data_IF_426329043781
#
_entry.id   IF_426329043781
#
_cell.length_a   1.000
_cell.length_b   1.000
_cell.length_c   1.000
_cell.angle_alpha   90.00
_cell.angle_beta   90.00
_cell.angle_gamma   90.00
#
_symmetry.space_group_name_H-M   'P 1'
#
loop_
_entity.id
_entity.type
_entity.pdbx_description
1 polymer ?
#
# COMPACT_ATOMS: atom_id res chain seq x y z
N UNK A 1 8.89 61.26 53.78
CA UNK A 1 8.59 61.11 53.21
C UNK A 1 8.93 59.80 52.28
N UNK A 2 7.57 59.33 52.11
CA UNK A 2 7.20 57.36 51.92
C UNK A 2 7.91 57.60 50.45
N UNK A 3 9.13 56.67 50.66
CA UNK A 3 9.42 55.42 49.88
C UNK A 3 9.26 53.58 49.78
N UNK A 4 7.97 53.42 49.87
CA UNK A 4 8.04 51.79 49.69
C UNK A 4 8.89 51.14 48.36
N UNK A 5 9.95 50.76 49.11
CA UNK A 5 10.82 48.94 48.33
C UNK A 5 9.68 48.35 48.12
N UNK A 6 9.01 47.98 47.10
CA UNK A 6 8.44 46.51 46.33
C UNK A 6 9.64 45.66 46.22
N UNK A 7 9.23 44.51 47.18
CA UNK A 7 10.00 43.05 47.03
C UNK A 7 9.36 42.63 46.17
N UNK A 8 10.07 41.67 45.11
CA UNK A 8 9.37 41.43 43.91
C UNK A 8 9.09 39.62 44.70
N UNK A 9 8.33 39.14 44.67
CA UNK A 9 7.54 37.91 44.90
C UNK A 9 8.07 36.83 44.24
N UNK A 10 8.54 36.09 44.92
CA UNK A 10 9.45 34.47 44.80
C UNK A 10 7.92 33.55 43.89
N UNK A 11 8.21 33.59 42.67
CA UNK A 11 7.25 32.82 41.95
C UNK A 11 7.56 31.24 42.27
N UNK A 12 6.97 30.45 43.07
CA UNK A 12 7.16 29.23 43.18
C UNK A 12 6.79 28.81 41.82
N UNK A 13 8.29 27.79 41.25
CA UNK A 13 7.99 26.84 39.92
C UNK A 13 7.07 25.69 40.71
N UNK A 14 6.23 25.72 39.37
CA UNK A 14 5.43 24.60 39.47
C UNK A 14 6.01 23.53 38.81
N UNK A 15 5.85 22.31 38.73
CA UNK A 15 6.51 21.01 38.27
C UNK A 15 5.74 21.17 36.49
N UNK A 16 6.73 21.13 36.10
CA UNK A 16 6.44 20.97 34.75
C UNK A 16 5.71 19.54 34.59
N UNK A 17 4.70 18.90 34.64
CA UNK A 17 4.58 17.47 34.37
C UNK A 17 5.02 17.17 32.73
N UNK A 18 5.96 16.90 32.59
CA UNK A 18 6.77 16.41 31.59
C UNK A 18 5.39 15.16 30.84
N UNK A 19 4.54 15.58 30.36
CA UNK A 19 3.41 14.61 29.79
C UNK A 19 4.02 13.47 28.81
N UNK A 20 4.73 12.81 28.97
CA UNK A 20 6.31 11.41 28.40
C UNK A 20 4.47 11.42 27.07
N UNK A 21 5.50 11.47 25.74
CA UNK A 21 4.63 10.95 24.88
C UNK A 21 4.58 9.84 24.94
N UNK A 22 3.07 8.98 24.26
CA UNK A 22 3.11 7.65 24.17
C UNK A 22 4.22 6.55 23.51
N UNK A 23 4.61 5.34 23.84
CA UNK A 23 5.70 4.85 23.82
C UNK A 23 5.45 4.30 22.18
N UNK A 24 5.84 4.27 21.09
CA UNK A 24 4.86 3.88 19.64
C UNK A 24 4.41 2.83 20.03
N UNK A 25 4.67 1.69 20.86
CA UNK A 25 4.21 0.47 21.24
C UNK A 25 2.69 0.58 22.01
N UNK A 26 2.41 1.75 22.36
CA UNK A 26 1.13 1.88 23.16
C UNK A 26 0.46 2.30 21.78
N UNK A 27 0.43 2.67 20.95
CA UNK A 27 -0.38 3.27 19.91
C UNK A 27 -0.46 2.14 18.94
N UNK A 28 0.11 1.58 18.98
CA UNK A 28 0.29 -0.22 18.12
C UNK A 28 -1.04 -0.64 19.01
N UNK A 29 -0.79 -0.96 19.86
CA UNK A 29 -2.00 -1.49 21.16
C UNK A 29 -3.22 -0.90 21.12
N UNK A 30 -2.91 0.24 21.19
CA UNK A 30 -4.84 0.97 20.88
C UNK A 30 -5.01 0.68 19.82
N UNK A 31 -4.27 1.07 18.92
CA UNK A 31 -4.69 0.73 17.49
C UNK A 31 -5.25 -0.85 17.14
N UNK A 32 -4.32 -2.25 17.70
CA UNK A 32 -4.99 -3.83 17.70
C UNK A 32 -6.26 -3.67 18.70
N UNK A 33 -6.19 -3.36 19.88
CA UNK A 33 -7.52 -2.74 20.99
C UNK A 33 -8.69 -2.44 20.07
N UNK A 34 -8.31 -0.91 19.10
CA UNK A 34 -9.26 -0.48 18.51
C UNK A 34 -10.22 -1.36 17.41
N UNK A 35 -9.35 -2.31 17.10
CA UNK A 35 -9.88 -2.79 15.48
C UNK A 35 -10.19 -4.23 15.88
N UNK A 36 -9.64 -4.61 17.33
CA UNK A 36 -10.60 -5.58 18.29
C UNK A 36 -11.99 -5.78 18.49
N UNK A 37 -12.22 -4.41 18.97
CA UNK A 37 -13.53 -3.89 19.15
C UNK A 37 -14.33 -3.40 18.07
N UNK A 38 -13.66 -2.76 17.00
CA UNK A 38 -14.45 -2.49 15.82
C UNK A 38 -14.87 -3.41 15.09
N UNK A 39 -13.95 -4.97 14.94
CA UNK A 39 -14.26 -6.04 14.62
C UNK A 39 -15.71 -7.03 15.66
N UNK A 40 -15.73 -6.50 16.97
CA UNK A 40 -16.94 -7.14 17.92
C UNK A 40 -17.95 -6.27 17.53
N UNK A 41 -17.82 -5.01 17.11
CA UNK A 41 -19.23 -3.80 17.18
C UNK A 41 -19.53 -3.79 15.49
N UNK A 42 -18.79 -4.22 14.44
CA UNK A 42 -19.20 -4.01 12.87
C UNK A 42 -19.47 -5.23 12.75
N UNK A 43 -19.51 -6.52 13.61
CA UNK A 43 -20.36 -7.98 13.14
C UNK A 43 -21.56 -7.13 13.25
N UNK A 44 -22.72 -6.80 12.28
CA UNK A 44 -24.14 -7.08 12.71
C UNK A 44 -24.75 -8.49 13.04
N UNK A 45 -25.62 -8.15 14.00
CA UNK A 45 -25.92 -9.34 14.88
C UNK A 45 -26.38 -10.44 14.32
N UNK A 46 -25.92 -10.76 12.97
CA UNK A 46 -26.40 -12.17 12.50
C UNK A 46 -25.11 -13.31 12.50
N UNK A 47 -24.10 -12.94 12.14
CA UNK A 47 -22.64 -14.05 12.29
C UNK A 47 -22.08 -13.65 14.03
N UNK A 48 -21.46 -13.03 14.19
CA UNK A 48 -21.42 -12.55 15.59
C UNK A 48 -22.49 -13.66 16.60
N UNK A 49 -23.74 -12.99 16.20
CA UNK A 49 -24.72 -14.02 16.98
C UNK A 49 -24.30 -15.56 16.82
N UNK A 50 -24.36 -15.52 15.07
CA UNK A 50 -24.42 -17.03 15.25
C UNK A 50 -23.12 -17.96 15.68
N UNK A 51 -21.78 -16.99 15.50
CA UNK A 51 -21.10 -17.53 16.01
C UNK A 51 -20.83 -17.59 17.53
N UNK A 52 -21.26 -16.33 18.67
CA UNK A 52 -21.88 -16.84 19.82
C UNK A 52 -22.93 -17.44 20.28
N UNK A 53 -23.76 -17.82 19.84
CA UNK A 53 -24.81 -18.45 19.80
C UNK A 53 -24.32 -20.14 19.50
N UNK A 54 -23.37 -20.21 18.51
CA UNK A 54 -23.00 -21.66 18.57
C UNK A 54 -21.99 -22.03 19.48
N UNK A 55 -21.09 -20.95 20.03
CA UNK A 55 -20.12 -21.18 20.79
C UNK A 55 -20.56 -21.44 22.44
N UNK A 56 -21.95 -20.80 22.65
CA UNK A 56 -22.69 -20.55 23.74
C UNK A 56 -23.65 -21.90 23.77
N UNK A 57 -23.84 -22.22 22.97
CA UNK A 57 -24.51 -23.44 22.67
C UNK A 57 -23.70 -24.57 22.71
N UNK A 58 -22.56 -24.63 22.41
CA UNK A 58 -21.46 -25.36 22.77
C UNK A 58 -21.10 -25.58 24.01
N UNK A 59 -20.78 -24.45 24.88
CA UNK A 59 -21.03 -24.67 26.03
C UNK A 59 -21.64 -24.63 26.92
N UNK A 60 -22.89 -24.38 26.70
CA UNK A 60 -24.52 -24.75 27.41
C UNK A 60 -24.72 -26.29 27.51
N UNK A 61 -24.11 -27.11 25.91
CA UNK A 61 -24.01 -28.51 26.34
C UNK A 61 -22.99 -28.91 26.49
N UNK A 62 -21.98 -28.71 27.11
CA UNK A 62 -20.55 -28.87 27.69
C UNK A 62 -21.08 -29.37 28.93
N UNK A 63 -21.44 -27.98 29.57
CA UNK A 63 -22.53 -28.02 31.26
C UNK A 63 -23.64 -28.84 31.31
N UNK A 64 -24.31 -28.79 30.16
CA UNK A 64 -25.44 -29.57 30.52
C UNK A 64 -25.07 -31.60 30.43
N UNK A 65 -24.16 -31.86 29.37
CA UNK A 65 -23.46 -32.67 29.73
C UNK A 65 -23.00 -33.40 30.67
N UNK A 66 -22.24 -32.02 31.59
CA UNK A 66 -21.73 -32.64 32.45
C UNK A 66 -22.34 -32.46 33.86
N UNK A 67 -23.53 -31.83 33.74
CA UNK A 67 -24.42 -32.09 34.58
C UNK A 67 -25.44 -33.28 34.37
N UNK A 68 -25.92 -33.80 33.29
CA UNK A 68 -26.42 -35.27 33.62
C UNK A 68 -25.36 -35.92 33.72
N UNK A 69 -23.87 -35.88 33.51
CA UNK A 69 -22.96 -37.19 34.09
C UNK A 69 -23.00 -37.09 35.58
N UNK A 70 -23.38 -36.18 36.02
CA UNK A 70 -23.16 -35.99 37.85
C UNK A 70 -24.27 -36.12 38.21
N UNK A 71 -25.91 -35.68 37.49
CA UNK A 71 -27.56 -36.84 37.98
C UNK A 71 -27.26 -38.08 38.12
N UNK A 72 -26.08 -38.92 36.62
CA UNK A 72 -26.44 -40.24 36.46
C UNK A 72 -25.77 -40.64 37.41
N UNK A 73 -24.41 -40.08 37.72
CA UNK A 73 -23.62 -40.74 39.11
C UNK A 73 -24.22 -40.17 40.31
N UNK A 74 -25.20 -39.82 40.57
CA UNK A 74 -26.17 -39.45 42.08
C UNK A 74 -27.41 -40.46 41.95
N UNK A 75 -27.92 -40.53 40.64
CA UNK A 75 -29.15 -41.25 40.39
C UNK A 75 -29.23 -42.83 40.50
N UNK A 76 -27.61 -43.71 39.99
CA UNK A 76 -27.65 -44.96 39.84
C UNK A 76 -26.82 -45.85 41.44
N UNK A 77 -27.51 -45.97 42.08
CA UNK A 77 -27.60 -46.84 42.79
C UNK A 77 -28.45 -47.60 42.75
N UNK A 78 -28.76 -48.74 41.38
CA UNK A 78 -29.74 -49.79 41.38
C UNK A 78 -29.15 -50.72 40.31
N UNK A 79 -29.11 -51.91 40.07
CA UNK A 79 -28.71 -52.81 38.40
C UNK A 79 -29.88 -52.90 37.81
N UNK A 80 -29.17 -53.02 36.12
CA UNK A 80 -30.10 -54.16 35.29
C UNK A 80 -31.53 -53.54 34.70
N UNK A 81 -30.88 -53.27 33.23
CA UNK A 81 -31.99 -52.80 32.48
C UNK A 81 -30.87 -52.92 31.24
N UNK A 82 -31.71 -53.76 30.06
CA UNK A 82 -31.38 -54.01 29.01
C UNK A 82 -31.01 -52.63 27.94
N UNK A 83 -29.73 -52.82 27.08
CA UNK A 83 -29.28 -51.86 26.00
C UNK A 83 -30.30 -51.64 24.78
N UNK A 84 -31.34 -50.39 25.51
CA UNK A 84 -31.46 -49.31 24.39
C UNK A 84 -30.81 -48.24 23.58
N UNK A 85 -29.73 -48.60 22.90
CA UNK A 85 -29.19 -47.43 22.44
C UNK A 85 -30.24 -46.58 21.35
N UNK A 86 -30.71 -45.74 22.09
CA UNK A 86 -31.54 -44.81 21.72
C UNK A 86 -31.06 -44.70 20.44
N UNK A 87 -31.32 -44.39 19.36
CA UNK A 87 -31.14 -43.63 17.97
C UNK A 87 -31.33 -42.02 18.27
N UNK A 88 -30.44 -41.74 18.04
CA UNK A 88 -30.26 -40.46 18.45
C UNK A 88 -30.95 -39.97 17.47
N UNK A 89 -31.99 -38.66 17.89
CA UNK A 89 -32.92 -38.32 17.22
C UNK A 89 -32.26 -37.56 15.77
N UNK A 90 -33.11 -37.58 14.29
CA UNK A 90 -32.11 -36.78 13.07
C UNK A 90 -31.49 -34.97 13.43
N UNK A 91 -32.43 -34.39 14.54
CA UNK A 91 -32.86 -33.26 15.40
C UNK A 91 -30.91 -33.76 15.41
N UNK A 92 -30.79 -34.51 16.65
CA UNK A 92 -29.85 -34.51 17.59
C UNK A 92 -28.10 -34.72 16.38
N UNK A 93 -28.60 -35.76 15.57
CA UNK A 93 -27.95 -36.10 14.49
C UNK A 93 -26.84 -34.62 13.31
N UNK A 94 -28.12 -33.74 12.88
CA UNK A 94 -27.67 -32.99 12.33
C UNK A 94 -26.83 -32.00 13.52
N UNK A 95 -27.35 -31.48 14.53
CA UNK A 95 -27.11 -30.75 14.92
C UNK A 95 -25.59 -31.26 16.05
N UNK A 96 -25.48 -32.78 15.85
CA UNK A 96 -23.72 -32.71 16.26
C UNK A 96 -22.59 -32.43 14.59
N UNK A 97 -23.65 -32.93 13.93
CA UNK A 97 -22.76 -32.96 12.24
C UNK A 97 -22.13 -30.70 12.68
N UNK A 98 -23.18 -30.20 12.56
CA UNK A 98 -23.12 -28.83 12.31
C UNK A 98 -21.80 -28.70 13.11
N UNK A 99 -22.05 -29.03 14.84
CA UNK A 99 -21.01 -28.36 15.62
C UNK A 99 -19.29 -28.93 15.38
N UNK A 100 -19.30 -30.30 15.00
CA UNK A 100 -18.25 -30.96 14.46
C UNK A 100 -17.65 -30.32 13.00
N UNK A 101 -18.61 -29.97 11.94
CA UNK A 101 -18.00 -28.96 11.20
C UNK A 101 -17.32 -28.02 11.22
N UNK A 102 -18.41 -27.11 12.00
CA UNK A 102 -18.15 -25.94 12.73
C UNK A 102 -16.75 -25.65 13.67
N UNK A 103 -16.81 -26.54 14.20
CA UNK A 103 -15.38 -26.74 15.01
C UNK A 103 -14.27 -27.15 13.96
N UNK A 104 -14.57 -27.97 13.15
CA UNK A 104 -13.66 -28.24 11.99
C UNK A 104 -12.88 -27.02 11.45
N UNK A 105 -13.99 -25.92 11.11
CA UNK A 105 -14.13 -24.95 10.16
C UNK A 105 -12.93 -23.86 10.96
N UNK A 106 -12.93 -23.84 12.37
CA UNK A 106 -12.59 -23.12 12.90
C UNK A 106 -11.18 -23.88 13.44
N UNK A 107 -10.94 -24.88 13.28
CA UNK A 107 -9.38 -25.22 13.63
C UNK A 107 -8.40 -25.32 12.44
N UNK A 108 -9.38 -24.82 11.06
CA UNK A 108 -8.75 -25.08 9.98
C UNK A 108 -8.41 -23.47 9.90
N UNK A 109 -9.22 -22.62 10.03
CA UNK A 109 -9.09 -21.34 10.32
C UNK A 109 -8.06 -20.81 10.92
N UNK A 110 -7.81 -21.40 12.11
CA UNK A 110 -6.65 -21.05 12.97
C UNK A 110 -5.36 -21.49 12.78
N UNK A 111 -5.43 -22.72 12.15
CA UNK A 111 -4.45 -23.31 11.36
C UNK A 111 -4.02 -22.55 10.38
N UNK A 112 -4.68 -21.96 9.43
CA UNK A 112 -4.19 -20.80 8.29
C UNK A 112 -3.79 -19.82 9.05
N UNK A 113 -4.15 -19.21 10.17
CA UNK A 113 -3.80 -17.82 10.50
C UNK A 113 -2.37 -18.04 11.13
N UNK A 114 -2.45 -19.12 11.80
CA UNK A 114 -1.02 -19.67 12.49
C UNK A 114 -0.08 -19.58 11.08
N UNK A 115 -0.53 -20.11 10.13
CA UNK A 115 0.58 -20.65 8.85
C UNK A 115 0.78 -18.81 8.45
N UNK A 116 0.01 -18.07 8.18
CA UNK A 116 -0.03 -16.88 7.70
C UNK A 116 0.94 -16.05 8.70
N UNK A 117 1.03 -15.94 9.88
CA UNK A 117 1.87 -15.20 10.77
C UNK A 117 3.38 -16.26 11.16
N UNK A 118 3.34 -17.07 10.76
CA UNK A 118 4.45 -17.90 10.93
C UNK A 118 5.68 -17.58 9.34
N UNK A 119 4.54 -17.37 8.09
CA UNK A 119 5.41 -17.34 7.40
C UNK A 119 6.33 -16.64 6.56
N UNK A 120 7.39 -16.59 5.95
CA UNK A 120 8.40 -15.70 5.95
C UNK A 120 7.84 -14.02 5.47
N UNK A 121 7.65 -13.44 6.11
CA UNK A 121 7.14 -12.05 5.88
C UNK A 121 8.15 -10.66 5.94
N UNK A 122 8.37 -9.29 5.52
CA UNK A 122 8.85 -8.63 5.58
C UNK A 122 7.65 -7.24 6.02
N UNK A 123 6.43 -8.06 6.33
CA UNK A 123 5.80 -6.89 7.56
C UNK A 123 5.16 -7.35 8.86
N UNK A 124 4.83 -6.57 9.29
CA UNK A 124 4.39 -6.30 10.93
C UNK A 124 3.27 -7.96 11.05
N UNK A 125 3.09 -8.25 12.25
CA UNK A 125 2.00 -9.06 12.43
C UNK A 125 0.71 -8.44 12.48
N UNK A 126 0.52 -7.58 12.64
CA UNK A 126 -0.73 -6.69 12.44
C UNK A 126 -1.27 -6.64 11.25
N UNK A 127 -0.21 -6.19 10.11
CA UNK A 127 -0.28 -6.38 8.92
C UNK A 127 -0.51 -7.38 8.51
N UNK A 128 0.06 -8.62 8.83
CA UNK A 128 0.18 -10.34 8.65
C UNK A 128 -1.65 -9.93 8.64
N UNK A 129 -2.20 -10.02 9.49
CA UNK A 129 -3.34 -10.50 10.56
C UNK A 129 -4.56 -9.66 9.54
N UNK A 130 -4.17 -8.64 9.32
CA UNK A 130 -5.29 -7.83 8.37
C UNK A 130 -4.77 -8.13 6.73
N UNK A 131 -4.11 -8.54 6.31
CA UNK A 131 -4.01 -9.49 4.93
C UNK A 131 -4.41 -10.33 4.80
N UNK A 132 -4.48 -11.37 5.80
CA UNK A 132 -4.66 -12.63 6.13
C UNK A 132 -6.49 -12.85 6.15
N UNK A 133 -7.20 -11.46 6.90
CA UNK A 133 -8.61 -11.17 7.35
C UNK A 133 -9.24 -10.97 5.51
N UNK A 134 -8.38 -9.79 4.92
CA UNK A 134 -8.72 -9.67 3.14
C UNK A 134 -8.97 -10.75 2.69
N UNK A 135 -7.71 -11.76 2.89
CA UNK A 135 -7.65 -13.07 2.17
C UNK A 135 -8.47 -14.01 2.44
N UNK A 136 -9.32 -13.95 3.64
CA UNK A 136 -10.30 -15.01 3.95
C UNK A 136 -11.73 -14.74 3.91
N UNK A 137 -12.33 -13.45 3.21
CA UNK A 137 -13.71 -13.14 3.19
C UNK A 137 -14.14 -11.99 3.97
N UNK A 138 -13.47 -11.71 5.07
CA UNK A 138 -13.29 -10.56 5.58
C UNK A 138 -12.94 -9.10 4.88
N UNK A 139 -12.87 -9.13 3.38
CA UNK A 139 -12.29 -7.93 2.60
C UNK A 139 -13.05 -6.61 3.15
N UNK A 140 -14.38 -6.80 2.96
CA UNK A 140 -15.08 -6.20 3.23
C UNK A 140 -15.50 -5.62 4.94
N UNK A 141 -15.10 -5.79 5.46
CA UNK A 141 -14.69 -5.19 6.87
C UNK A 141 -13.58 -4.66 7.34
N UNK A 142 -12.27 -4.93 6.81
CA UNK A 142 -11.21 -3.87 6.60
C UNK A 142 -11.83 -3.07 5.75
N UNK A 143 -12.09 -2.91 4.86
CA UNK A 143 -12.40 -1.75 3.98
C UNK A 143 -13.48 -1.32 4.59
N UNK A 144 -14.28 -1.08 5.36
CA UNK A 144 -15.40 -0.31 6.60
C UNK A 144 -14.29 0.50 6.99
N UNK A 145 -13.82 -0.23 7.54
CA UNK A 145 -12.85 0.02 8.86
C UNK A 145 -11.85 1.46 8.04
N UNK A 146 -11.25 1.52 6.69
CA UNK A 146 -10.62 1.89 5.92
C UNK A 146 -10.70 3.09 6.29
N UNK A 147 -12.47 2.80 5.20
CA UNK A 147 -13.38 4.01 4.73
C UNK A 147 -13.46 4.79 6.31
N UNK A 148 -13.75 4.61 7.21
CA UNK A 148 -14.46 4.85 8.50
C UNK A 148 -13.30 5.40 9.11
N UNK A 149 -12.05 5.32 8.88
CA UNK A 149 -10.53 5.87 9.25
C UNK A 149 -10.02 6.74 8.35
N UNK A 150 -10.29 6.94 6.67
CA UNK A 150 -10.02 7.74 5.68
C UNK A 150 -10.86 9.25 6.24
N UNK A 151 -12.12 8.62 6.49
CA UNK A 151 -13.18 9.79 6.42
C UNK A 151 -13.27 10.68 7.34
N UNK A 152 -12.46 9.92 8.59
CA UNK A 152 -12.29 10.20 10.00
C UNK A 152 -10.99 11.17 9.61
N UNK A 153 -10.26 11.00 9.10
CA UNK A 153 -8.44 11.43 9.25
C UNK A 153 -8.57 12.48 7.67
N UNK A 154 -9.66 12.58 6.85
CA UNK A 154 -9.90 13.46 5.68
C UNK A 154 -9.37 15.17 5.92
N UNK A 155 -8.11 15.46 5.23
CA UNK A 155 -8.00 16.61 5.48
C UNK A 155 -9.04 17.53 5.09
N UNK A 156 -9.15 18.35 6.01
CA UNK A 156 -10.63 19.64 6.04
C UNK A 156 -10.11 20.42 4.90
N UNK A 157 -11.35 21.06 3.89
CA UNK A 157 -11.03 21.62 2.66
C UNK A 157 -11.07 22.90 2.80
N UNK A 158 -9.61 23.72 2.58
CA UNK A 158 -8.93 24.41 2.37
C UNK A 158 -7.86 24.53 3.54
N UNK A 159 -8.25 25.99 3.91
CA UNK A 159 -7.08 26.07 4.94
C UNK A 159 -5.66 26.99 4.33
N UNK A 160 -4.58 27.30 5.45
CA UNK A 160 -3.10 27.76 5.13
C UNK A 160 -2.80 26.63 4.18
N UNK A 161 -2.52 27.50 2.96
CA UNK A 161 -1.16 26.79 2.49
C UNK A 161 -0.09 26.36 2.75
N UNK A 162 1.03 25.33 2.38
CA UNK A 162 2.06 25.33 2.88
C UNK A 162 2.90 26.59 2.27
N UNK A 163 4.11 26.56 3.08
CA UNK A 163 4.84 28.04 2.82
C UNK A 163 6.17 27.45 2.54
N UNK A 164 6.60 26.15 2.51
CA UNK A 164 8.05 25.40 2.33
C UNK A 164 7.69 23.69 1.63
N UNK A 165 7.98 23.29 0.16
CA UNK A 165 7.73 22.25 -0.02
C UNK A 165 9.16 21.36 0.61
N UNK A 166 8.92 20.03 1.36
CA UNK A 166 9.80 18.91 1.11
C UNK A 166 11.46 19.14 0.03
N UNK A 167 11.94 18.84 0.83
CA UNK A 167 13.75 18.75 -0.32
C UNK A 167 13.26 17.49 -1.24
N UNK A 168 13.36 17.23 -2.54
CA UNK A 168 13.86 16.08 -3.10
C UNK A 168 14.98 16.27 -4.22
N UNK A 169 15.36 15.12 -4.44
CA UNK A 169 16.38 15.15 -5.32
C UNK A 169 17.66 15.43 -4.90
N UNK A 170 18.78 15.18 -5.29
CA UNK A 170 20.25 16.01 -4.56
C UNK A 170 20.06 17.78 -5.54
N UNK A 171 20.94 18.28 -4.87
CA UNK A 171 21.30 19.68 -4.45
C UNK A 171 19.73 20.88 -4.86
N UNK A 172 18.75 20.07 -3.52
CA UNK A 172 17.79 21.12 -2.90
C UNK A 172 17.94 21.89 -2.00
N UNK A 173 19.08 22.28 -1.26
CA UNK A 173 18.99 23.33 -0.47
C UNK A 173 18.90 25.09 -1.61
N UNK A 174 18.62 25.31 -0.75
CA UNK A 174 18.80 26.60 -1.47
C UNK A 174 19.67 27.53 -1.62
N UNK A 175 20.44 27.07 -2.77
CA UNK A 175 21.79 27.60 -3.40
C UNK A 175 21.65 29.11 -2.80
N UNK A 176 22.70 29.44 -1.87
CA UNK A 176 22.86 31.29 -1.82
C UNK A 176 23.47 31.60 -3.41
N UNK A 177 23.19 32.61 -3.32
CA UNK A 177 23.38 33.58 -4.75
C UNK A 177 24.61 32.96 -5.76
N UNK A 178 24.63 32.84 -6.66
CA UNK A 178 25.29 32.49 -7.88
C UNK A 178 26.01 31.24 -8.17
N UNK A 179 25.16 30.41 -9.20
CA UNK A 179 25.72 29.50 -9.64
C UNK A 179 25.31 30.17 -11.66
N UNK A 180 26.26 29.81 -12.61
CA UNK A 180 26.35 30.36 -13.77
C UNK A 180 24.63 29.53 -14.63
N UNK A 181 24.61 30.44 -15.49
CA UNK A 181 23.94 29.61 -16.09
C UNK A 181 24.47 28.56 -17.41
N UNK A 182 24.17 27.07 -17.06
CA UNK A 182 24.40 25.95 -17.57
C UNK A 182 23.61 25.97 -18.68
N UNK A 183 24.15 26.57 -20.28
CA UNK A 183 23.48 26.47 -20.85
C UNK A 183 22.08 25.28 -21.24
N UNK A 184 21.00 26.04 -21.53
CA UNK A 184 19.64 25.73 -22.11
C UNK A 184 19.28 24.10 -22.63
N UNK A 185 20.55 23.27 -22.32
CA UNK A 185 20.12 21.85 -22.94
C UNK A 185 18.96 21.24 -22.15
N UNK A 186 17.53 20.98 -22.62
CA UNK A 186 16.20 20.20 -23.06
C UNK A 186 16.32 19.63 -20.95
N UNK A 187 16.41 20.21 -20.10
CA UNK A 187 15.46 19.46 -19.09
C UNK A 187 14.01 19.41 -19.02
N UNK A 188 13.46 18.89 -18.80
CA UNK A 188 11.99 18.62 -18.90
C UNK A 188 11.03 20.14 -18.61
N UNK A 189 10.67 20.65 -19.44
CA UNK A 189 9.31 21.72 -18.87
C UNK A 189 9.10 21.52 -17.31
N UNK A 190 9.51 22.39 -16.70
CA UNK A 190 8.98 22.06 -14.98
C UNK A 190 7.49 22.21 -15.18
N UNK A 191 6.82 20.87 -14.12
CA UNK A 191 5.31 20.89 -14.12
C UNK A 191 4.62 22.49 -13.62
N UNK A 192 3.75 22.77 -13.99
CA UNK A 192 3.38 24.52 -13.56
C UNK A 192 2.72 24.66 -12.44
N UNK A 193 2.70 24.99 -11.66
CA UNK A 193 2.12 25.19 -10.23
C UNK A 193 0.92 25.61 -10.50
N UNK A 194 -0.35 24.97 -9.56
CA UNK A 194 -1.82 24.77 -10.34
C UNK A 194 -1.74 25.88 -8.90
N UNK A 195 -1.11 25.96 -7.84
CA UNK A 195 -1.65 27.30 -7.07
C UNK A 195 -0.57 28.22 -6.85
N UNK A 196 -1.60 29.72 -6.36
CA UNK A 196 -0.69 30.74 -7.09
C UNK A 196 -0.81 31.41 -5.00
N UNK A 197 0.77 32.17 -5.00
CA UNK A 197 1.71 31.88 -5.35
C UNK A 197 2.34 30.88 -5.70
N UNK A 198 3.48 30.46 -6.34
CA UNK A 198 4.32 29.02 -6.55
C UNK A 198 5.61 29.40 -5.10
N UNK A 199 5.40 28.11 -4.49
CA UNK A 199 6.65 28.24 -3.45
C UNK A 199 7.93 27.34 -4.43
N UNK A 200 8.96 28.04 -3.36
CA UNK A 200 10.25 27.51 -4.29
C UNK A 200 10.67 26.35 -4.48
N UNK A 201 11.06 26.35 -5.86
CA UNK A 201 11.11 24.70 -6.26
C UNK A 201 9.87 24.08 -6.87
N UNK A 202 8.72 24.39 -6.72
CA UNK A 202 7.47 24.31 -7.29
C UNK A 202 7.59 23.93 -8.77
N UNK A 203 7.45 22.01 -8.69
CA UNK A 203 7.35 21.35 -9.67
C UNK A 203 8.65 22.02 -10.58
N UNK A 204 9.65 22.06 -10.29
CA UNK A 204 11.08 22.54 -10.90
C UNK A 204 11.51 20.64 -10.73
N UNK A 205 12.49 19.88 -11.76
CA UNK A 205 13.02 18.65 -12.06
C UNK A 205 14.32 18.65 -11.38
N UNK A 206 14.74 17.65 -10.10
CA UNK A 206 15.83 17.51 -9.26
C UNK A 206 16.14 16.24 -9.33
N UNK A 207 17.77 16.25 -10.22
CA UNK A 207 18.37 14.86 -10.07
C UNK A 207 18.35 14.00 -9.22
N UNK A 208 18.16 12.88 -8.91
CA UNK A 208 17.95 11.82 -7.60
C UNK A 208 19.72 11.30 -7.38
N UNK A 209 20.46 11.23 -8.27
CA UNK A 209 22.00 11.15 -8.06
C UNK A 209 23.25 12.01 -7.99
N UNK A 210 24.09 12.29 -7.14
CA UNK A 210 24.87 13.49 -7.58
C UNK A 210 25.82 13.63 -8.64
N UNK A 211 26.19 12.08 -9.25
CA UNK A 211 26.93 12.00 -10.71
C UNK A 211 25.80 12.43 -11.56
N UNK A 212 24.51 12.51 -11.63
CA UNK A 212 24.03 12.92 -13.05
C UNK A 212 23.72 14.68 -12.04
N UNK A 213 23.73 15.74 -11.40
CA UNK A 213 23.09 16.81 -11.18
C UNK A 213 23.85 17.33 -11.43
N UNK A 214 24.90 17.55 -12.71
CA UNK A 214 25.31 18.52 -13.52
C UNK A 214 25.00 18.54 -14.88
N UNK A 215 23.98 17.32 -14.93
CA UNK A 215 23.66 17.10 -16.18
C UNK A 215 22.49 17.72 -16.48
N UNK A 216 22.51 18.30 -17.96
CA UNK A 216 20.87 18.57 -18.45
C UNK A 216 19.81 17.71 -18.39
N UNK A 217 20.28 16.45 -18.94
CA UNK A 217 19.22 15.37 -18.88
C UNK A 217 19.01 14.24 -17.85
N UNK A 218 19.12 14.11 -16.44
CA UNK A 218 19.83 12.80 -15.73
C UNK A 218 18.68 12.06 -16.38
N UNK A 219 19.12 10.20 -15.70
CA UNK A 219 18.34 9.37 -16.32
C UNK A 219 17.04 8.93 -15.21
N UNK A 220 17.15 9.22 -13.99
CA UNK A 220 16.20 9.80 -13.01
C UNK A 220 15.72 11.70 -12.76
N UNK A 221 14.77 11.81 -12.49
CA UNK A 221 14.59 13.41 -11.82
C UNK A 221 12.83 13.47 -11.25
N UNK A 222 13.03 13.83 -10.17
CA UNK A 222 11.97 13.66 -9.04
C UNK A 222 11.24 15.65 -9.02
N UNK A 223 9.96 15.54 -8.84
CA UNK A 223 9.79 17.18 -7.87
C UNK A 223 8.51 17.14 -7.71
N UNK A 224 7.92 18.09 -6.60
CA UNK A 224 6.85 17.66 -6.68
C UNK A 224 5.91 18.95 -6.56
N UNK A 225 4.88 19.01 -5.73
CA UNK A 225 3.84 19.98 -6.23
C UNK A 225 2.54 20.21 -5.32
N UNK A 226 1.69 21.14 -5.68
CA UNK A 226 0.46 21.78 -4.65
C UNK A 226 -0.63 21.00 -6.06
N UNK A 227 -1.36 19.90 -6.02
CA UNK A 227 -1.82 19.49 -7.40
C UNK A 227 -3.09 20.09 -7.34
N UNK A 228 -3.73 20.72 -5.99
CA UNK A 228 -5.40 21.24 -5.82
C UNK A 228 -5.59 22.26 -5.27
N UNK A 229 -6.08 23.11 -5.45
CA UNK A 229 -6.23 24.30 -4.82
C UNK A 229 -7.26 23.98 -3.32
N UNK A 230 -8.05 23.17 -3.72
CA UNK A 230 -9.08 22.84 -2.74
C UNK A 230 -8.52 22.10 -1.32
N UNK A 231 -6.99 21.57 -1.59
CA UNK A 231 -6.27 20.89 -0.40
C UNK A 231 -5.07 21.55 -0.75
N UNK A 232 -4.52 22.79 -0.51
CA UNK A 232 -3.11 23.26 -0.72
C UNK A 232 -2.25 22.61 0.42
N UNK A 233 -2.41 21.94 1.07
CA UNK A 233 -1.77 21.21 1.66
C UNK A 233 -1.19 19.84 1.21
N UNK A 234 -1.60 19.31 0.15
CA UNK A 234 -1.70 18.29 0.15
C UNK A 234 -0.74 17.91 -1.38
N UNK A 235 0.46 17.47 -0.98
CA UNK A 235 1.84 17.15 -1.92
C UNK A 235 1.63 15.94 -2.88
N UNK A 236 1.56 16.30 -4.48
CA UNK A 236 1.96 14.95 -5.73
C UNK A 236 3.37 14.97 -5.80
N UNK A 237 4.19 13.74 -5.74
CA UNK A 237 5.51 14.06 -5.98
C UNK A 237 5.20 12.87 -7.60
N UNK A 238 6.59 13.24 -8.16
CA UNK A 238 6.34 13.23 -9.80
C UNK A 238 7.63 12.56 -9.91
N UNK A 239 7.95 11.40 -10.61
CA UNK A 239 9.37 10.96 -10.91
C UNK A 239 9.41 10.56 -12.50
N UNK A 240 10.25 11.66 -12.85
CA UNK A 240 10.66 10.89 -14.55
C UNK A 240 11.70 9.42 -14.41
N UNK A 241 11.40 8.87 -15.64
CA UNK A 241 12.50 8.33 -16.03
C UNK A 241 13.17 7.85 -17.26
N UNK A 242 13.81 7.91 -17.79
CA UNK A 242 14.16 8.52 -19.08
C UNK A 242 14.80 7.11 -19.89
N UNK A 243 14.07 6.19 -20.67
CA UNK A 243 14.39 4.91 -20.78
C UNK A 243 15.33 4.86 -21.65
N UNK A 244 15.88 5.47 -22.23
CA UNK A 244 17.35 6.00 -22.98
C UNK A 244 18.36 5.51 -22.39
N UNK A 245 18.16 6.30 -20.97
CA UNK A 245 19.39 6.20 -20.07
C UNK A 245 19.50 5.59 -18.29
N UNK A 246 18.11 4.44 -18.94
CA UNK A 246 18.02 3.54 -17.54
C UNK A 246 17.39 2.54 -18.22
N UNK A 247 16.94 1.56 -17.29
CA UNK A 247 16.37 0.01 -17.82
C UNK A 247 15.46 -0.09 -16.22
N UNK A 248 14.40 -1.06 -16.60
CA UNK A 248 13.40 -1.11 -15.45
C UNK A 248 13.67 -2.83 -15.42
N UNK A 249 13.00 -3.02 -14.41
CA UNK A 249 13.34 -4.75 -14.38
C UNK A 249 12.18 -4.67 -12.51
N UNK A 250 11.15 -5.79 -13.04
CA UNK A 250 9.99 -6.25 -12.15
C UNK A 250 10.57 -7.55 -11.67
N UNK A 251 10.29 -7.65 -9.97
CA UNK A 251 10.72 -8.27 -8.89
C UNK A 251 9.50 -9.05 -8.87
N UNK A 252 9.52 -10.64 -8.55
CA UNK A 252 7.98 -10.97 -7.95
C UNK A 252 7.66 -11.57 -6.34
N UNK A 253 8.54 -10.52 -5.82
CA UNK A 253 8.49 -10.50 -4.21
C UNK A 253 8.50 -11.93 -3.82
N UNK A 254 8.14 -12.02 -2.47
CA UNK A 254 8.42 -13.28 -1.65
C UNK A 254 6.75 -13.96 -1.44
N UNK A 255 5.36 -13.13 -1.68
CA UNK A 255 4.52 -13.80 -1.07
C UNK A 255 3.43 -13.33 -2.71
N UNK A 256 3.81 -12.14 -3.16
CA UNK A 256 2.77 -11.83 -4.54
C UNK A 256 3.70 -11.34 -5.61
N UNK A 257 3.34 -11.37 -6.44
CA UNK A 257 2.51 -12.85 -7.52
C UNK A 257 3.08 -14.42 -6.51
N UNK A 258 1.61 -15.13 -7.05
CA UNK A 258 2.06 -16.33 -6.54
C UNK A 258 3.35 -16.91 -7.22
N UNK A 259 3.94 -18.21 -6.81
CA UNK A 259 4.67 -18.95 -7.46
C UNK A 259 5.96 -17.89 -7.64
N UNK A 260 6.12 -16.54 -7.38
CA UNK A 260 7.78 -15.65 -7.46
C UNK A 260 8.89 -16.29 -6.86
N UNK A 261 8.36 -17.03 -5.43
CA UNK A 261 9.77 -17.73 -4.90
C UNK A 261 9.86 -18.83 -5.96
N UNK A 262 8.85 -19.60 -6.50
CA UNK A 262 9.16 -21.01 -7.38
C UNK A 262 10.05 -20.78 -8.58
N UNK A 263 10.14 -19.17 -8.89
CA UNK A 263 10.53 -19.15 -10.43
C UNK A 263 12.14 -18.61 -10.16
N UNK A 264 12.68 -19.20 -9.41
CA UNK A 264 13.87 -18.35 -8.95
C UNK A 264 14.42 -17.14 -8.67
N UNK A 265 13.55 -16.39 -9.65
CA UNK A 265 13.75 -15.21 -9.21
C UNK A 265 13.73 -13.75 -8.38
N UNK A 266 14.99 -13.69 -8.15
CA UNK A 266 15.34 -12.06 -6.65
C UNK A 266 14.02 -11.82 -6.48
N UNK A 267 13.79 -11.54 -5.10
CA UNK A 267 12.89 -10.77 -4.40
C UNK A 267 12.74 -9.42 -3.79
N UNK A 268 14.50 -8.77 -4.13
CA UNK A 268 15.42 -7.75 -3.65
C UNK A 268 16.14 -7.82 -4.28
N UNK A 269 16.19 -6.36 -4.26
CA UNK A 269 17.73 -5.52 -5.30
C UNK A 269 18.94 -6.22 -5.27
N UNK A 270 19.27 -7.57 -6.00
CA UNK A 270 20.95 -8.24 -5.52
C UNK A 270 21.80 -6.71 -5.34
N UNK A 271 22.67 -7.50 -4.29
CA UNK A 271 23.61 -6.57 -3.99
C UNK A 271 25.12 -6.10 -5.57
N UNK A 272 24.60 -6.96 -6.35
CA UNK A 272 25.26 -6.71 -7.53
C UNK A 272 25.26 -5.82 -8.34
N UNK A 273 23.94 -5.51 -8.45
CA UNK A 273 23.54 -4.48 -9.00
C UNK A 273 23.14 -3.02 -8.45
N UNK A 274 23.22 -3.40 -7.10
CA UNK A 274 22.97 -1.83 -6.43
C UNK A 274 24.46 -0.66 -6.79
N UNK A 275 25.06 -0.94 -7.67
CA UNK A 275 26.08 -0.34 -7.73
C UNK A 275 25.63 0.67 -8.64
N UNK A 276 24.77 0.31 -10.13
CA UNK A 276 23.59 0.51 -11.27
C UNK A 276 22.09 1.48 -10.41
N UNK A 277 22.00 0.99 -9.32
CA UNK A 277 20.41 1.50 -9.03
C UNK A 277 20.32 3.06 -8.66
N UNK A 278 19.24 3.26 -9.01
CA UNK A 278 18.81 4.93 -9.40
C UNK A 278 17.18 4.80 -8.77
N UNK A 279 16.72 4.21 -8.53
CA UNK A 279 15.29 4.37 -8.05
C UNK A 279 14.19 2.83 -7.54
N UNK A 280 13.57 2.61 -6.64
CA UNK A 280 12.40 1.58 -6.69
C UNK A 280 11.38 2.08 -6.80
N UNK A 281 10.03 1.41 -6.83
CA UNK A 281 9.02 1.25 -6.22
C UNK A 281 7.85 0.61 -6.46
N UNK A 282 7.15 0.88 -5.94
CA UNK A 282 5.73 -0.50 -5.69
C UNK A 282 5.68 -0.63 -7.15
N UNK A 283 4.50 -2.12 -6.62
CA UNK A 283 4.25 -2.59 -7.98
C UNK A 283 2.38 -2.28 -8.06
N UNK A 284 1.55 -2.86 -8.41
CA UNK A 284 -0.20 -3.07 -8.74
C UNK A 284 -0.90 -3.73 -7.74
N UNK A 285 -2.38 -3.53 -7.29
CA UNK A 285 -2.62 -4.99 -6.65
C UNK A 285 -1.95 -5.93 -6.72
N UNK A 286 -2.63 -6.81 -5.74
CA UNK A 286 -2.65 -8.23 -6.29
C UNK A 286 -3.38 -9.15 -7.03
N UNK A 287 -2.60 -9.83 -7.70
CA UNK A 287 -3.23 -10.70 -8.85
C UNK A 287 -4.59 -11.23 -8.42
N UNK A 288 -4.80 -11.75 -7.40
CA UNK A 288 -6.16 -11.76 -6.80
C UNK A 288 -7.27 -10.52 -6.60
N UNK A 289 -6.71 -9.78 -6.45
CA UNK A 289 -7.59 -8.41 -6.00
C UNK A 289 -8.26 -7.68 -7.39
N UNK A 290 -6.71 -7.62 -8.76
CA UNK A 290 -7.23 -6.93 -10.02
C UNK A 290 -7.43 -7.78 -10.92
N UNK A 291 -7.01 -9.53 -10.88
CA UNK A 291 -7.30 -10.69 -12.19
C UNK A 291 -6.40 -10.08 -12.98
N UNK A 292 -4.96 -9.82 -12.59
CA UNK A 292 -4.16 -9.05 -13.23
C UNK A 292 -2.79 -10.11 -13.30
N UNK A 293 -2.60 -9.89 -14.75
CA UNK A 293 -1.55 -10.86 -15.27
C UNK A 293 -0.22 -10.42 -14.63
N UNK A 294 0.87 -11.19 -14.71
CA UNK A 294 2.24 -11.02 -14.30
C UNK A 294 3.22 -11.79 -14.90
N UNK A 295 4.52 -11.37 -15.86
CA UNK A 295 5.52 -12.04 -16.52
C UNK A 295 6.75 -11.11 -16.00
N UNK A 296 7.64 -12.04 -15.87
CA UNK A 296 9.18 -11.28 -15.05
C UNK A 296 10.40 -12.51 -15.95
N UNK A 297 11.24 -11.82 -16.27
CA UNK A 297 12.20 -12.73 -16.45
C UNK A 297 12.04 -14.32 -17.31
N UNK A 298 11.11 -14.07 -18.53
CA UNK A 298 10.62 -15.52 -19.28
C UNK A 298 9.72 -16.46 -18.03
N UNK A 299 9.04 -16.17 -17.18
CA UNK A 299 8.27 -16.76 -16.20
C UNK A 299 7.19 -16.51 -16.26
N UNK A 300 6.06 -16.56 -16.49
CA UNK A 300 4.67 -16.19 -17.02
C UNK A 300 4.41 -16.74 -15.11
N UNK A 301 4.02 -15.77 -14.39
CA UNK A 301 3.38 -16.38 -12.88
C UNK A 301 1.58 -16.10 -12.86
N UNK A 302 1.63 -15.22 -13.78
CA UNK A 302 -0.05 -14.80 -13.63
C UNK A 302 0.08 -14.82 -15.50
N UNK A 303 -1.58 -15.25 -15.98
CA UNK A 303 -2.00 -15.09 -17.30
C UNK A 303 -2.38 -13.65 -17.51
N UNK A 304 -1.75 -13.27 -18.89
CA UNK A 304 -2.32 -11.45 -19.06
C UNK A 304 -3.57 -11.67 -19.76
N UNK A 305 -4.16 -10.67 -19.38
CA UNK A 305 -5.73 -10.49 -19.90
C UNK A 305 -5.77 -9.31 -20.99
N UNK A 306 -6.78 -9.29 -21.78
CA UNK A 306 -6.97 -8.47 -22.60
C UNK A 306 -7.46 -7.13 -22.30
N UNK A 307 -7.30 -5.75 -22.33
CA UNK A 307 -7.75 -4.78 -22.14
C UNK A 307 -7.48 -3.65 -20.77
N UNK A 308 -6.58 -5.02 -20.34
CA UNK A 308 -5.49 -4.59 -19.04
C UNK A 308 -4.80 -3.56 -19.25
N UNK A 309 -4.64 -2.92 -18.55
CA UNK A 309 -3.23 -1.48 -18.32
C UNK A 309 -1.85 -2.60 -18.19
N UNK A 310 -1.24 -2.37 -18.73
CA UNK A 310 -0.22 -2.98 -18.59
C UNK A 310 1.24 -2.02 -18.54
N UNK A 311 2.61 -2.03 -17.69
CA UNK A 311 3.19 -2.09 -17.62
C UNK A 311 4.30 -2.35 -18.53
N UNK A 312 4.70 -2.45 -19.70
CA UNK A 312 5.55 -3.84 -20.04
C UNK A 312 6.78 -2.90 -20.75
N UNK A 313 8.08 -4.06 -20.65
CA UNK A 313 9.09 -3.57 -20.68
C UNK A 313 9.95 -4.90 -22.11
N UNK A 314 10.46 -4.47 -23.03
CA UNK A 314 11.24 -5.15 -24.05
C UNK A 314 12.55 -5.53 -23.42
N UNK A 315 13.13 -6.90 -24.30
CA UNK A 315 14.73 -6.95 -23.80
C UNK A 315 15.74 -5.90 -24.37
N UNK A 316 15.40 -5.26 -25.34
CA UNK A 316 16.23 -3.89 -25.66
C UNK A 316 15.78 -2.55 -25.04
N UNK A 317 15.13 -3.00 -23.94
CA UNK A 317 14.72 -1.97 -22.89
C UNK A 317 14.01 -0.85 -23.33
N UNK A 318 12.98 -1.04 -24.14
CA UNK A 318 11.99 0.10 -24.60
C UNK A 318 10.49 -0.69 -23.20
N UNK A 319 10.40 0.85 -22.80
CA UNK A 319 9.04 0.05 -21.89
C UNK A 319 8.38 1.36 -21.98
N UNK A 320 7.02 0.76 -21.97
CA UNK A 320 5.37 1.35 -22.19
C UNK A 320 4.77 1.41 -21.40
N UNK A 321 3.53 2.06 -21.25
CA UNK A 321 1.89 1.53 -20.56
C UNK A 321 1.29 1.33 -21.50
N UNK A 322 0.49 0.34 -21.81
CA UNK A 322 -0.65 -0.09 -23.06
C UNK A 322 -1.94 -0.53 -22.27
N UNK A 323 -2.91 -0.53 -23.07
CA UNK A 323 -3.89 -1.50 -23.25
C UNK A 323 -3.70 -2.84 -23.79
N UNK A 324 -3.72 -3.87 -22.84
CA UNK A 324 -3.43 -5.16 -23.37
C UNK A 324 -3.87 -5.85 -24.68
N UNK A 325 -3.57 -5.99 -25.59
CA UNK A 325 -3.81 -6.58 -26.60
C UNK A 325 -3.05 -7.85 -27.17
N UNK A 326 -2.62 -8.38 -26.24
CA UNK A 326 -1.67 -9.78 -26.78
C UNK A 326 -2.15 -10.93 -26.15
N UNK A 327 -1.48 -12.04 -26.65
CA UNK A 327 -2.02 -13.31 -25.66
C UNK A 327 -1.74 -13.66 -24.36
N UNK A 328 -2.11 -14.51 -23.63
CA UNK A 328 -2.02 -14.99 -22.21
C UNK A 328 -0.36 -14.93 -22.12
N UNK A 329 0.01 -15.70 -22.88
CA UNK A 329 1.61 -15.14 -22.65
C UNK A 329 2.14 -14.12 -23.20
N UNK A 330 2.99 -13.56 -22.96
CA UNK A 330 3.58 -12.28 -23.23
C UNK A 330 4.48 -12.79 -24.58
N UNK A 331 4.58 -12.42 -25.88
CA UNK A 331 5.90 -12.83 -26.85
C UNK A 331 7.68 -12.71 -26.19
N UNK A 332 8.04 -13.72 -27.27
CA UNK A 332 9.71 -13.67 -26.61
C UNK A 332 10.82 -12.10 -26.67
N UNK A 333 10.34 -11.03 -27.01
CA UNK A 333 11.04 -9.89 -26.65
C UNK A 333 10.50 -9.04 -25.21
N UNK A 334 9.30 -9.59 -25.13
CA UNK A 334 8.95 -8.79 -23.82
C UNK A 334 9.75 -9.63 -22.33
N UNK A 335 10.27 -8.58 -21.60
CA UNK A 335 11.21 -9.10 -20.86
C UNK A 335 10.30 -8.89 -19.40
N UNK A 336 9.50 -8.09 -19.29
CA UNK A 336 8.53 -8.30 -18.04
C UNK A 336 7.31 -7.60 -18.83
N UNK A 337 5.99 -7.69 -18.09
CA UNK A 337 4.80 -7.22 -18.16
C UNK A 337 3.98 -7.71 -17.30
N UNK A 338 3.60 -6.24 -16.31
CA UNK A 338 3.02 -6.09 -15.25
C UNK A 338 1.29 -5.27 -15.66
N UNK A 339 0.23 -6.20 -15.32
CA UNK A 339 -1.08 -5.69 -15.40
C UNK A 339 -1.52 -5.34 -13.96
N UNK A 340 -2.34 -4.06 -14.42
CA UNK A 340 -3.60 -4.03 -13.45
C UNK A 340 -4.83 -4.00 -13.78
N UNK A 341 -5.14 -2.75 -13.14
CA UNK A 341 -6.83 -2.65 -13.34
C UNK A 341 -6.68 -1.63 -15.20
N UNK A 342 -7.87 -0.97 -15.90
CA UNK A 342 -7.41 -0.31 -16.96
C UNK A 342 -6.84 0.95 -16.88
N UNK A 343 -6.86 1.44 -18.27
CA UNK A 343 -6.02 2.60 -18.38
C UNK A 343 -6.31 3.48 -16.88
N UNK A 344 -6.19 4.52 -16.41
CA UNK A 344 -6.78 5.55 -15.76
C UNK A 344 -6.53 6.99 -16.80
N UNK A 345 -5.76 6.98 -17.74
CA UNK A 345 -5.09 8.13 -18.66
C UNK A 345 -5.23 7.16 -19.90
N UNK A 346 -5.48 7.71 -20.72
CA UNK A 346 -5.24 6.79 -22.38
C UNK A 346 -5.92 8.77 -23.32
N UNK A 347 -4.89 8.45 -24.30
CA UNK A 347 -4.66 9.73 -25.62
C UNK A 347 -4.58 11.10 -24.63
N UNK A 348 -3.96 11.19 -23.57
CA UNK A 348 -3.77 12.30 -22.74
C UNK A 348 -5.34 12.82 -21.74
N UNK A 349 -6.25 11.95 -22.06
CA UNK A 349 -7.38 12.23 -21.28
C UNK A 349 -7.78 11.06 -20.30
N UNK A 350 -8.35 11.95 -19.29
CA UNK A 350 -9.14 10.96 -18.00
C UNK A 350 -10.09 9.62 -18.96
N UNK A 351 -9.59 8.29 -18.26
CA UNK A 351 -10.35 7.51 -18.80
C UNK A 351 -12.32 7.34 -18.59
N UNK A 352 -12.97 7.80 -19.33
CA UNK A 352 -14.58 8.10 -19.23
C UNK A 352 -15.17 7.40 -17.87
N UNK A 353 -14.62 6.05 -17.57
CA UNK A 353 -14.80 5.09 -16.27
C UNK A 353 -14.74 5.82 -14.69
N UNK A 354 -13.39 6.66 -14.94
CA UNK A 354 -13.22 6.83 -13.74
C UNK A 354 -13.92 7.66 -12.64
N UNK A 355 -15.18 7.36 -12.55
CA UNK A 355 -16.39 7.47 -11.98
C UNK A 355 -16.13 6.47 -10.73
N UNK A 356 -17.40 6.05 -9.97
CA UNK A 356 -17.62 5.42 -8.60
C UNK A 356 -17.80 3.98 -8.80
N UNK A 357 -17.57 3.36 -10.41
CA UNK A 357 -17.70 2.15 -10.24
C UNK A 357 -16.40 1.25 -9.58
N UNK A 358 -16.73 -0.16 -9.28
CA UNK A 358 -16.11 -1.27 -8.64
C UNK A 358 -15.03 -1.29 -9.29
N UNK A 359 -14.37 -0.77 -10.35
CA UNK A 359 -13.04 -1.24 -11.21
C UNK A 359 -11.67 -0.63 -11.09
N UNK A 360 -11.70 0.37 -9.89
CA UNK A 360 -10.68 1.05 -9.39
C UNK A 360 -10.50 1.33 -8.16
N UNK A 361 -10.29 0.12 -7.56
CA UNK A 361 -10.44 -1.05 -6.32
C UNK A 361 -11.24 -1.04 -5.32
N UNK A 362 -11.77 -2.16 -5.39
CA UNK A 362 -12.97 -2.56 -4.75
C UNK A 362 -12.78 -2.70 -2.79
N UNK A 363 -11.38 -2.23 -2.45
CA UNK A 363 -11.07 -2.63 -1.14
C UNK A 363 -11.36 -0.74 -0.62
N UNK A 364 -11.49 0.03 -1.04
CA UNK A 364 -12.00 1.50 -0.53
C UNK A 364 -12.57 2.15 -1.46
N UNK A 365 -14.09 2.07 -1.85
CA UNK A 365 -14.17 2.75 -2.63
C UNK A 365 -14.05 4.15 -3.48
N UNK A 366 -14.42 4.50 -4.21
CA UNK A 366 -13.39 5.23 -5.36
C UNK A 366 -13.21 6.74 -5.06
N UNK A 367 -14.56 7.04 -4.23
CA UNK A 367 -14.37 8.66 -3.98
C UNK A 367 -13.84 8.73 -2.34
N UNK A 368 -13.10 7.63 -2.17
CA UNK A 368 -12.42 7.73 -0.58
C UNK A 368 -11.31 8.29 -1.06
N UNK A 369 -10.58 9.49 -0.27
CA UNK A 369 -9.18 10.39 -0.20
C UNK A 369 -8.57 9.38 0.60
N UNK A 370 -7.81 8.26 -0.46
CA UNK A 370 -6.55 7.72 0.03
C UNK A 370 -5.27 7.88 -0.34
N UNK A 371 -4.02 7.02 -0.27
CA UNK A 371 -2.83 7.83 -0.97
C UNK A 371 -3.06 6.88 -2.42
N UNK A 372 -2.53 7.23 -3.13
CA UNK A 372 -2.64 6.48 -4.21
C UNK A 372 -1.39 6.69 -5.57
N UNK A 373 -0.91 5.71 -6.19
CA UNK A 373 -0.01 5.79 -6.87
C UNK A 373 0.21 5.28 -8.67
N UNK A 374 0.52 5.74 -9.42
CA UNK A 374 0.42 5.03 -10.50
C UNK A 374 1.62 5.63 -11.45
N UNK A 375 1.22 4.66 -12.94
CA UNK A 375 2.56 4.81 -13.72
C UNK A 375 2.21 4.97 -15.07
N UNK A 376 2.85 5.98 -15.45
CA UNK A 376 2.22 6.48 -17.01
C UNK A 376 3.41 6.92 -17.81
N UNK A 377 3.29 7.24 -19.36
CA UNK A 377 4.10 7.20 -20.45
C UNK A 377 3.84 8.37 -21.13
N UNK A 378 4.56 9.43 -21.13
CA UNK A 378 4.35 10.74 -22.02
C UNK A 378 4.59 10.31 -23.89
N UNK A 379 4.65 11.13 -24.07
CA UNK A 379 4.93 11.79 -26.09
C UNK A 379 6.08 11.19 -26.34
N UNK A 380 7.28 11.40 -25.31
CA UNK A 380 8.14 11.62 -25.21
C UNK A 380 8.58 9.82 -25.16
N UNK A 381 8.66 8.78 -24.53
CA UNK A 381 8.70 7.17 -24.29
C UNK A 381 9.07 7.75 -22.72
N UNK A 382 9.05 8.61 -22.12
CA UNK A 382 9.57 8.74 -20.40
C UNK A 382 8.89 8.40 -19.92
N UNK A 383 9.25 7.50 -18.60
CA UNK A 383 8.11 6.99 -17.83
C UNK A 383 7.82 7.93 -16.69
N UNK A 384 6.39 8.08 -16.08
CA UNK A 384 6.14 9.16 -15.27
C UNK A 384 5.41 8.01 -14.17
N UNK A 385 6.00 8.47 -13.19
CA UNK A 385 5.28 7.67 -11.78
C UNK A 385 4.97 9.03 -10.84
N UNK A 386 3.57 8.59 -10.35
CA UNK A 386 3.15 10.28 -9.62
C UNK A 386 2.69 9.33 -8.42
N UNK A 387 2.79 9.94 -7.35
CA UNK A 387 1.83 9.62 -5.81
C UNK A 387 1.42 10.41 -4.92
N UNK A 388 0.42 10.78 -4.65
CA UNK A 388 -0.21 11.70 -3.45
C UNK A 388 -0.80 11.02 -2.49
N UNK A 389 -0.81 11.52 -1.52
CA UNK A 389 -2.07 11.49 -0.33
C UNK A 389 -3.33 11.97 -0.68
N UNK A 390 -4.05 11.49 -0.05
CA UNK A 390 -5.77 12.14 -0.20
C UNK A 390 -6.07 11.74 -1.97
N UNK A 391 -6.11 11.19 -2.59
CA UNK A 391 -6.58 11.46 -4.06
C UNK A 391 -7.77 10.53 -4.44
N UNK A 392 -8.60 10.59 -4.92
CA UNK A 392 -9.43 9.90 -5.81
C UNK A 392 -8.29 9.57 -7.42
N UNK A 393 -9.21 8.43 -8.18
CA UNK A 393 -8.56 7.92 -9.32
C UNK A 393 -8.88 8.87 -10.43
N UNK A 394 -9.14 9.86 -10.14
CA UNK A 394 -9.42 10.79 -11.21
C UNK A 394 -8.41 11.67 -10.47
N UNK A 395 -8.44 11.89 -9.33
CA UNK A 395 -7.23 13.53 -9.45
C UNK A 395 -5.76 12.85 -9.24
N UNK A 396 -5.81 11.12 -9.31
CA UNK A 396 -4.32 10.75 -10.00
C UNK A 396 -4.06 10.74 -11.14
N UNK A 397 -5.32 10.69 -11.83
CA UNK A 397 -5.29 10.76 -13.89
C UNK A 397 -4.63 12.04 -14.30
N UNK A 398 -5.24 13.33 -13.22
CA UNK A 398 -5.14 14.75 -13.35
C UNK A 398 -3.67 15.10 -13.42
N UNK A 399 -2.88 14.37 -12.05
CA UNK A 399 -1.26 14.97 -11.77
C UNK A 399 -0.54 14.23 -12.79
N UNK A 400 -1.18 12.75 -13.39
CA UNK A 400 -0.21 12.38 -14.78
C UNK A 400 -0.55 13.19 -15.75
N UNK A 401 -1.70 13.60 -16.38
CA UNK A 401 -2.05 14.29 -17.53
C UNK A 401 -1.18 15.92 -17.30
N UNK A 402 -0.98 16.25 -16.52
CA UNK A 402 -0.84 17.34 -16.42
C UNK A 402 0.83 17.46 -16.26
N UNK A 403 1.59 16.19 -15.45
CA UNK A 403 2.64 16.51 -15.59
C UNK A 403 3.17 15.54 -17.56
N UNK A 404 2.31 15.59 -18.14
CA UNK A 404 2.42 14.73 -19.73
C UNK A 404 2.07 13.75 -20.01
N UNK A 405 1.20 12.81 -19.24
CA UNK A 405 1.15 11.15 -19.67
C UNK A 405 0.07 11.64 -20.62
N UNK A 406 0.46 10.37 -21.45
CA UNK A 406 -0.25 10.31 -22.47
C UNK A 406 -1.12 8.73 -22.37
N UNK A 407 -0.73 8.16 -21.39
CA UNK A 407 -1.21 6.78 -20.90
C UNK A 407 -0.51 6.79 -20.23
N UNK A 408 -1.53 6.06 -18.64
CA UNK A 408 -1.18 5.92 -17.46
C UNK A 408 -2.16 4.19 -16.54
N UNK A 409 -1.93 3.84 -16.01
CA UNK A 409 -2.38 2.87 -15.46
C UNK A 409 -1.85 3.25 -13.60
N UNK A 410 -2.94 2.98 -12.89
CA UNK A 410 -2.95 3.22 -11.49
C UNK A 410 -2.27 1.78 -10.96
N UNK A 411 -0.85 2.19 -9.83
CA UNK A 411 -0.72 1.07 -9.17
C UNK A 411 -1.39 0.89 -7.59
N UNK A 412 -0.56 -0.02 -6.40
CA UNK A 412 -1.24 -0.10 -5.33
C UNK A 412 -1.25 1.30 -4.78
N UNK A 413 -2.65 1.38 -3.84
CA UNK A 413 -3.59 2.82 -3.24
C UNK A 413 -3.15 2.36 -1.51
N UNK A 414 -2.90 0.99 -1.36
CA UNK A 414 -2.62 0.97 -0.10
C UNK A 414 -1.44 1.99 0.37
N UNK A 415 -1.74 2.84 1.17
CA UNK A 415 -0.77 3.74 2.29
C UNK A 415 0.57 2.96 2.74
N UNK A 416 0.43 1.43 3.06
CA UNK A 416 1.54 0.74 3.33
C UNK A 416 1.69 0.01 2.15
N UNK A 417 1.76 -0.21 1.05
CA UNK A 417 2.19 -0.37 0.03
C UNK A 417 2.98 0.65 -0.94
N UNK A 418 2.43 1.52 -1.25
CA UNK A 418 2.68 3.18 -2.18
C UNK A 418 4.29 3.67 -1.51
N UNK A 419 4.79 3.35 -2.23
CA UNK A 419 5.97 3.53 -2.07
C UNK A 419 7.35 4.09 -3.37
N UNK A 420 8.06 5.35 -4.04
CA UNK A 420 9.19 5.72 -4.33
C UNK A 420 10.46 6.02 -3.76
N UNK A 421 11.25 5.13 -3.88
CA UNK A 421 12.40 5.32 -3.21
C UNK A 421 13.81 5.90 -4.05
N UNK A 422 14.65 6.75 -4.43
CA UNK A 422 15.63 7.17 -4.71
C UNK A 422 17.21 6.74 -3.97
N UNK A 423 17.93 6.18 -4.71
CA UNK A 423 19.42 6.45 -3.94
C UNK A 423 20.32 7.31 -4.50
N UNK A 424 20.66 8.52 -3.57
CA UNK A 424 21.50 9.63 -3.99
C UNK A 424 22.86 9.44 -4.23
N UNK A 425 23.31 7.93 -4.31
CA UNK A 425 24.87 7.88 -4.71
C UNK A 425 24.81 5.85 -5.27
N UNK A 426 25.59 5.28 -6.11
CA UNK A 426 26.02 4.50 -6.42
C UNK A 426 25.86 3.87 -5.20
N UNK A 427 25.43 1.87 -5.45
CA UNK A 427 25.99 1.10 -4.07
C UNK A 427 24.76 1.55 -3.29
N UNK A 428 23.73 1.74 -3.95
CA UNK A 428 22.31 2.07 -3.42
C UNK A 428 22.30 2.76 -1.93
N UNK A 429 23.47 4.05 -2.01
CA UNK A 429 23.60 4.50 -0.51
C UNK A 429 22.70 5.97 -0.68
N UNK A 430 22.71 6.49 0.38
CA UNK A 430 21.24 7.64 0.77
C UNK A 430 20.43 7.54 0.16
N UNK A 431 19.85 6.52 0.61
CA UNK A 431 18.18 6.05 0.17
C UNK A 431 16.84 7.51 0.79
N UNK A 432 16.17 7.68 0.17
CA UNK A 432 15.22 8.92 0.45
C UNK A 432 13.56 8.32 -0.28
N UNK A 433 12.45 8.28 0.15
CA UNK A 433 11.31 8.35 -0.21
C UNK A 433 11.04 9.41 -0.73
N UNK A 434 10.19 10.02 -2.27
CA UNK A 434 10.24 10.79 -2.80
C UNK A 434 9.04 11.57 -1.90
N UNK A 435 8.21 11.26 -1.54
CA UNK A 435 7.07 11.80 -0.63
C UNK A 435 7.41 11.25 0.87
N UNK A 436 8.13 12.59 1.74
CA UNK A 436 8.31 11.91 3.66
C UNK A 436 7.14 10.72 4.51
N UNK A 437 5.76 11.29 3.55
CA UNK A 437 4.31 10.73 4.31
C UNK A 437 4.62 8.91 3.62
N UNK A 438 5.36 8.58 2.59
CA UNK A 438 5.11 7.18 2.46
C UNK A 438 5.68 6.39 3.36
N UNK A 439 4.78 5.50 4.03
CA UNK A 439 5.05 4.60 4.69
C UNK A 439 6.33 4.06 5.33
N UNK A 440 6.58 2.88 4.26
CA UNK A 440 7.78 1.62 4.63
C UNK A 440 8.88 2.59 4.51
N UNK A 441 10.12 2.38 5.04
CA UNK A 441 11.57 2.86 4.57
C UNK A 441 11.94 3.19 3.49
N UNK A 442 12.87 3.84 3.26
CA UNK A 442 13.44 4.10 1.42
C UNK A 442 14.33 2.91 1.02
N UNK A 443 14.52 2.04 2.00
CA UNK A 443 15.51 0.51 2.01
C UNK A 443 14.52 -0.61 1.48
N UNK A 444 13.59 -0.55 1.56
CA UNK A 444 12.65 -1.39 2.12
C UNK A 444 12.87 -2.96 0.09
N UNK A 445 13.06 -2.29 -0.86
CA UNK A 445 13.36 -3.43 -1.95
C UNK A 445 14.88 -3.47 -1.88
N UNK A 446 15.92 -3.25 -0.85
CA UNK A 446 16.83 -4.06 -0.85
C UNK A 446 17.36 -5.57 -0.14
N UNK A 447 15.65 -5.79 0.49
CA UNK A 447 15.49 -6.92 1.21
C UNK A 447 14.83 -7.70 0.81
N UNK A 448 14.36 -8.71 0.89
CA UNK A 448 13.08 -9.29 0.18
C UNK A 448 12.21 -8.87 0.96
N UNK A 449 11.05 -8.62 -0.40
CA UNK A 449 9.59 -7.87 -0.15
C UNK A 449 8.45 -8.92 -0.25
N UNK A 450 7.71 -8.57 0.33
CA UNK A 450 6.35 -9.67 0.44
C UNK A 450 5.57 -9.03 -0.96
N UNK A 451 5.48 -8.27 -1.63
CA UNK A 451 5.14 -7.60 -2.37
C UNK A 451 6.11 -7.78 -4.00
N UNK A 452 5.56 -7.80 -5.08
CA UNK A 452 6.14 -7.52 -6.27
C UNK A 452 6.66 -5.78 -6.37
N UNK A 453 7.79 -5.48 -7.24
CA UNK A 453 7.74 -4.17 -7.46
C UNK A 453 8.79 -3.84 -8.66
N UNK A 454 9.02 -2.37 -8.92
CA UNK A 454 10.08 -2.50 -9.93
C UNK A 454 11.28 -1.38 -9.75
N UNK A 455 12.42 -1.82 -10.07
CA UNK A 455 13.78 -0.90 -9.91
C UNK A 455 14.44 -0.66 -10.83
N UNK A 456 14.82 0.34 -10.92
CA UNK A 456 15.48 1.81 -12.04
C UNK A 456 17.14 1.72 -11.69
N UNK A 457 17.40 0.93 -12.79
CA UNK A 457 18.91 1.22 -12.88
C UNK A 457 19.44 1.87 -14.28
N UNK A 458 20.81 2.63 -13.60
CA UNK A 458 21.31 3.31 -14.99
C UNK A 458 21.70 2.56 -16.19
N UNK A 459 21.96 2.49 -17.50
CA UNK A 459 22.96 1.40 -18.42
C UNK A 459 23.86 2.20 -18.68
#
# INVERSE_FOLDING_TARGET
MTTSALIPHERRSRPIVVRRKPRRASVELAMSGALLAAVMLVLRPGIALAGLTAGLLLAARLVAARGLRMRRRIRTGSRRGLRRRGRASPLQRSVAIATTAAAATVLLALFSYGAALTARSNSSLGIRSVEWLRGNGAAWLVSDIERLYYSVNAPSKGGPTLKRLPSVGVGSEPAGRLRPQVAEVQRPKAITPVIRPALSSEGSWHATQSRYASQPDPPVLVTTYRPDPSYPRVLAGVARIDPRRATVALYPGIQEPPGGVASGLPSDVPAGSRKRILATFNSGFKPSDASAGFFAGGHLLEPMRPGLATLVGTRSGKVDVVSWSGGQRPGGDVAFARQNLPLIVNHGQPNPNLSDGPEWGTTVGNSTMVWRSAVGVDRHGDLLYAAADYRTVRGLADILIHAGAVRAMELDINSYWVTFNTYGNPGAAHPKKLLVGMDRPAQRYLTPDDRDFFAVFAR
#
